data_IF_770371942963
#
_entry.id   IF_770371942963
#
_cell.length_a   1.000
_cell.length_b   1.000
_cell.length_c   1.000
_cell.angle_alpha   90.00
_cell.angle_beta   90.00
_cell.angle_gamma   90.00
#
_symmetry.space_group_name_H-M   'P 1'
#
loop_
_entity.id
_entity.type
_entity.pdbx_description
1 polymer ?
#
# COMPACT_ATOMS: atom_id res chain seq x y z
N UNK A 1 21.94 -6.63 -3.51
CA UNK A 1 21.21 -5.93 -2.89
C UNK A 1 20.61 -4.38 -2.92
N UNK A 2 19.13 -5.15 -3.44
CA UNK A 2 17.76 -4.14 -4.24
C UNK A 2 18.19 -2.93 -3.56
N UNK A 3 17.67 -1.62 -4.22
CA UNK A 3 17.50 -0.14 -3.56
C UNK A 3 16.27 -0.91 -2.70
N UNK A 4 15.73 -1.16 -1.82
CA UNK A 4 14.55 -0.53 -1.23
C UNK A 4 14.02 0.50 -0.84
N UNK A 5 13.67 1.79 -2.02
CA UNK A 5 13.47 2.69 -1.38
C UNK A 5 12.45 3.10 -0.43
N UNK A 6 12.50 3.45 0.34
CA UNK A 6 11.79 3.52 1.26
C UNK A 6 10.95 5.45 0.98
N UNK A 7 9.43 4.92 0.97
CA UNK A 7 9.07 6.34 1.33
C UNK A 7 7.65 5.95 2.37
N UNK A 8 8.28 7.59 2.94
CA UNK A 8 6.96 7.86 4.05
C UNK A 8 5.92 8.36 3.24
N UNK A 9 4.98 7.93 3.80
CA UNK A 9 3.30 8.35 3.27
C UNK A 9 2.41 9.16 4.68
N UNK A 10 2.12 10.20 4.74
CA UNK A 10 0.65 10.60 5.60
C UNK A 10 -0.12 9.96 5.38
N UNK A 11 -0.72 9.08 6.52
CA UNK A 11 -2.05 8.32 6.49
C UNK A 11 -3.02 9.35 7.21
N UNK A 12 -4.10 9.47 6.61
CA UNK A 12 -5.53 10.18 7.18
C UNK A 12 -6.78 9.39 7.54
N UNK A 13 -7.66 9.48 8.58
CA UNK A 13 -8.05 8.94 9.46
C UNK A 13 -9.43 9.87 8.38
N UNK A 14 -10.62 8.79 7.69
CA UNK A 14 -11.78 9.49 7.78
C UNK A 14 -12.62 10.17 8.41
N UNK A 15 -12.98 11.60 8.57
CA UNK A 15 -13.57 12.19 9.58
C UNK A 15 -14.99 11.34 9.92
N UNK A 16 -15.46 10.31 9.33
CA UNK A 16 -16.45 9.61 9.79
C UNK A 16 -15.59 7.97 10.61
N UNK A 17 -14.41 8.36 11.03
CA UNK A 17 -13.90 7.16 11.96
C UNK A 17 -13.67 5.65 11.02
N UNK A 18 -14.83 5.70 8.93
CA UNK A 18 -14.75 4.30 9.08
C UNK A 18 -13.60 3.86 8.15
N UNK A 19 -12.57 4.52 7.91
CA UNK A 19 -11.47 4.28 6.95
C UNK A 19 -10.39 4.54 7.17
N UNK A 20 -9.08 4.00 6.92
CA UNK A 20 -7.51 5.08 7.16
C UNK A 20 -7.19 4.78 5.43
N UNK A 21 -6.86 5.70 4.92
CA UNK A 21 -6.23 6.26 3.68
C UNK A 21 -4.95 6.34 3.90
N UNK A 22 -4.04 5.67 3.08
CA UNK A 22 -2.41 6.00 2.75
C UNK A 22 -2.65 6.55 1.32
N UNK A 23 -1.67 8.14 1.11
CA UNK A 23 -1.58 8.75 -0.35
C UNK A 23 -0.29 8.09 -1.13
N UNK A 24 -0.57 7.04 -1.78
CA UNK A 24 0.56 6.93 -2.74
C UNK A 24 1.27 7.93 -3.57
N UNK A 25 2.06 8.22 -3.87
CA UNK A 25 2.95 9.67 -4.15
C UNK A 25 2.75 9.23 -5.94
N UNK A 26 2.26 10.37 -6.94
CA UNK A 26 1.93 10.01 -8.02
C UNK A 26 3.08 9.18 -8.96
N UNK A 27 4.92 9.63 -8.52
CA UNK A 27 5.91 9.41 -8.40
C UNK A 27 5.82 7.30 -8.66
N UNK A 28 4.96 7.31 -7.92
CA UNK A 28 4.91 5.66 -6.80
C UNK A 28 4.23 4.81 -7.59
N UNK A 29 2.69 5.58 -8.05
CA UNK A 29 1.94 5.37 -8.78
C UNK A 29 2.44 4.90 -10.09
N UNK A 30 3.08 6.45 -10.91
CA UNK A 30 3.52 5.91 -11.57
C UNK A 30 4.45 5.01 -12.97
N UNK A 31 5.29 4.99 -11.60
CA UNK A 31 6.21 3.75 -11.50
C UNK A 31 6.05 2.33 -11.33
N UNK A 32 5.30 2.25 -10.69
CA UNK A 32 4.32 0.89 -10.44
C UNK A 32 2.95 0.79 -11.24
N UNK A 33 2.76 1.58 -12.25
CA UNK A 33 1.83 1.69 -13.48
C UNK A 33 0.43 1.53 -12.62
N UNK A 34 0.00 1.80 -11.46
CA UNK A 34 -1.17 2.35 -10.75
C UNK A 34 -2.38 2.61 -11.29
N UNK A 35 -3.52 2.43 -11.88
CA UNK A 35 -4.83 2.45 -12.71
C UNK A 35 -5.96 3.18 -11.86
N UNK A 36 -5.68 2.64 -10.64
CA UNK A 36 -6.71 2.69 -9.32
C UNK A 36 -7.72 1.45 -9.43
N UNK A 37 -8.23 0.75 -8.69
CA UNK A 37 -8.52 -0.72 -8.31
C UNK A 37 -8.09 -2.20 -8.28
N UNK A 38 -6.52 -1.94 -8.68
CA UNK A 38 -5.76 -2.85 -7.42
C UNK A 38 -5.96 -3.45 -6.15
N UNK A 39 -5.18 -4.70 -5.97
CA UNK A 39 -5.49 -5.11 -4.77
C UNK A 39 -4.11 -5.06 -4.44
N UNK A 40 -4.52 -5.12 -2.76
CA UNK A 40 -2.97 -4.95 -1.90
C UNK A 40 -3.86 -6.06 -0.90
N UNK A 41 -2.67 -6.74 -0.71
CA UNK A 41 -2.37 -7.86 0.25
C UNK A 41 -2.01 -7.29 1.64
N UNK A 42 -2.73 -7.69 2.68
CA UNK A 42 -2.12 -6.49 4.18
C UNK A 42 -1.93 -7.54 4.96
N UNK A 43 -0.34 -7.36 5.31
CA UNK A 43 -0.31 -8.27 6.41
C UNK A 43 0.37 -6.94 7.68
N UNK A 44 -0.78 -7.01 8.91
CA UNK A 44 -0.50 -6.71 10.18
C UNK A 44 0.49 -7.79 11.02
N UNK A 45 1.05 -7.11 11.92
CA UNK A 45 2.30 -7.46 12.69
C UNK A 45 2.29 -6.57 13.97
N UNK A 46 1.26 -6.59 14.63
CA UNK A 46 0.87 -6.01 16.04
C UNK A 46 1.83 -5.96 17.00
N UNK A 47 2.70 -6.74 17.14
CA UNK A 47 3.40 -6.75 18.24
C UNK A 47 4.73 -5.62 17.81
N UNK A 48 5.03 -5.79 16.14
CA UNK A 48 6.34 -4.76 15.98
C UNK A 48 5.27 -3.19 15.55
N UNK A 49 4.21 -3.06 15.83
CA UNK A 49 3.52 -2.09 15.12
C UNK A 49 3.66 -1.57 13.90
N UNK A 50 3.66 -2.73 13.10
CA UNK A 50 4.01 -2.61 11.42
C UNK A 50 2.81 -3.56 10.75
N UNK A 51 2.40 -2.35 9.79
CA UNK A 51 1.54 -2.69 8.36
C UNK A 51 2.41 -2.86 7.36
N UNK A 52 2.38 -4.07 6.55
CA UNK A 52 3.23 -4.07 5.16
C UNK A 52 1.71 -4.33 4.12
N UNK A 53 1.44 -3.48 3.03
CA UNK A 53 1.40 -3.78 1.67
C UNK A 53 1.84 -4.42 0.93
N UNK A 54 1.35 -5.77 0.43
CA UNK A 54 1.78 -6.23 -0.95
C UNK A 54 0.71 -6.00 -2.26
N UNK A 55 1.01 -5.47 -3.27
CA UNK A 55 1.00 -5.54 -4.55
C UNK A 55 0.26 -6.77 -5.04
N UNK A 56 -1.14 -7.82 -5.53
CA UNK A 56 -1.56 -8.74 -5.68
C UNK A 56 -1.42 -8.97 -7.30
N UNK A 57 -1.29 -9.64 -8.11
CA UNK A 57 -1.83 -9.94 -8.99
C UNK A 57 -2.53 -11.11 -8.86
N UNK A 58 -4.07 -10.83 -9.27
CA UNK A 58 -4.67 -11.78 -9.67
C UNK A 58 -4.88 -13.42 -10.46
N UNK A 59 -3.78 -12.81 -11.80
CA UNK A 59 -3.88 -13.75 -12.78
C UNK A 59 -2.40 -14.80 -12.38
N UNK A 60 -1.95 -15.00 -11.61
CA UNK A 60 -1.03 -15.92 -11.08
C UNK A 60 -1.92 -16.99 -10.06
N UNK A 61 -3.10 -16.93 -10.14
CA UNK A 61 -4.02 -17.84 -9.17
C UNK A 61 -4.93 -19.12 -10.37
N UNK A 62 -3.70 -19.43 -11.21
CA UNK A 62 -4.68 -20.68 -11.83
C UNK A 62 -3.30 -21.50 -12.04
#
# INVERSE_FOLDING_TARGET
MGNEKRIVVKGYLRPDGTSYYVSIPKEVREMLNLKGGEYFMMKAKPEKSKISLTLVDFSDEE
#
